data_IF_599856601082
#
_entry.id   IF_599856601082
#
_cell.length_a   1.000
_cell.length_b   1.000
_cell.length_c   1.000
_cell.angle_alpha   90.00
_cell.angle_beta   90.00
_cell.angle_gamma   90.00
#
_symmetry.space_group_name_H-M   'P 1'
#
loop_
_entity.id
_entity.type
_entity.pdbx_description
1 polymer ?
#
# COMPACT_ATOMS: atom_id res chain seq x y z
N UNK A 1 -15.88 -17.05 -21.06
CA UNK A 1 -15.19 -16.00 -20.38
C UNK A 1 -15.34 -16.27 -18.86
N UNK A 2 -14.00 -16.70 -18.52
CA UNK A 2 -13.99 -17.36 -17.03
C UNK A 2 -13.37 -16.04 -16.11
N UNK A 3 -14.83 -15.84 -15.73
CA UNK A 3 -15.03 -14.46 -14.53
C UNK A 3 -13.61 -15.73 -13.44
N UNK A 4 -12.86 -14.95 -13.24
CA UNK A 4 -11.49 -15.15 -12.74
C UNK A 4 -12.46 -14.49 -11.55
N UNK A 5 -12.50 -15.06 -10.42
CA UNK A 5 -13.29 -14.66 -8.91
C UNK A 5 -11.96 -14.08 -8.35
N UNK A 6 -11.44 -12.95 -8.48
CA UNK A 6 -10.29 -12.08 -7.97
C UNK A 6 -10.57 -12.36 -6.55
N UNK A 7 -9.96 -13.70 -5.84
CA UNK A 7 -9.42 -13.84 -4.43
C UNK A 7 -9.66 -12.43 -3.59
N UNK A 8 -10.42 -12.38 -2.75
CA UNK A 8 -11.23 -10.87 -2.14
C UNK A 8 -10.56 -11.62 -0.81
N UNK A 9 -9.19 -10.86 -0.36
CA UNK A 9 -7.99 -11.62 0.80
C UNK A 9 -8.81 -10.22 1.76
N UNK A 10 -8.95 -10.26 3.16
CA UNK A 10 -9.14 -10.01 4.05
C UNK A 10 -7.52 -8.65 3.95
N UNK A 11 -7.62 -6.98 4.40
CA UNK A 11 -6.36 -6.67 4.39
C UNK A 11 -6.41 -5.82 5.97
N UNK A 12 -5.22 -6.25 6.30
CA UNK A 12 -4.86 -5.47 7.55
C UNK A 12 -3.89 -4.84 7.24
N UNK A 13 -3.77 -3.86 7.39
CA UNK A 13 -2.20 -2.59 7.53
C UNK A 13 -2.17 -2.39 8.56
N UNK A 14 -0.40 -2.44 8.89
CA UNK A 14 0.56 -2.27 10.07
C UNK A 14 1.52 -1.25 9.34
N UNK A 15 2.22 -0.96 10.95
CA UNK A 15 3.65 0.07 10.80
C UNK A 15 4.33 -0.83 10.22
N UNK A 16 5.71 -0.41 9.89
CA UNK A 16 6.95 -1.43 9.63
C UNK A 16 7.30 -1.76 10.74
N UNK A 17 7.06 -1.64 11.64
CA UNK A 17 7.31 -1.68 13.94
C UNK A 17 6.09 -2.91 13.49
N UNK A 18 5.23 -3.28 13.09
CA UNK A 18 4.45 -4.25 13.62
C UNK A 18 3.24 -3.58 14.04
N UNK A 19 3.07 -2.58 14.53
CA UNK A 19 1.79 -1.87 15.16
C UNK A 19 0.73 -1.83 13.84
N UNK A 20 -0.82 -2.21 14.18
CA UNK A 20 -2.10 -2.76 13.36
C UNK A 20 -2.61 -1.44 13.55
N UNK A 21 -2.41 -0.49 11.98
CA UNK A 21 -3.01 0.31 12.09
C UNK A 21 -4.51 0.35 11.53
N UNK A 22 -5.05 -0.21 10.77
CA UNK A 22 -6.10 -0.95 10.27
C UNK A 22 -6.64 -2.11 10.06
N UNK A 23 -7.38 -2.81 10.88
CA UNK A 23 -7.92 -4.22 10.29
C UNK A 23 -9.46 -4.01 10.10
N UNK A 24 -9.54 -4.05 8.43
CA UNK A 24 -10.91 -4.36 8.01
C UNK A 24 -11.04 -5.95 7.38
N UNK A 25 -11.90 -6.59 7.55
CA UNK A 25 -12.79 -7.55 6.99
C UNK A 25 -13.07 -7.39 5.57
N UNK A 26 -12.93 -5.74 5.40
CA UNK A 26 -13.44 -5.74 3.91
C UNK A 26 -12.28 -6.18 2.62
N UNK A 27 -12.79 -6.80 1.95
CA UNK A 27 -11.75 -7.37 0.91
C UNK A 27 -11.50 -6.34 -0.16
N UNK A 28 -9.77 -6.62 -0.68
CA UNK A 28 -9.71 -5.20 -1.27
C UNK A 28 -9.05 -6.10 -2.62
N UNK A 29 -8.40 -5.38 -3.27
CA UNK A 29 -7.12 -5.51 -4.06
C UNK A 29 -6.21 -5.47 -3.19
N UNK A 30 -5.23 -6.02 -3.36
CA UNK A 30 -4.22 -6.46 -2.27
C UNK A 30 -2.94 -4.75 -3.32
N UNK A 31 -2.43 -4.13 -2.21
CA UNK A 31 -0.99 -3.33 -2.73
C UNK A 31 0.27 -3.60 -3.36
N UNK A 32 0.25 -2.99 -4.33
CA UNK A 32 2.15 -3.45 -4.77
C UNK A 32 3.25 -2.94 -3.66
N UNK A 33 4.28 -3.56 -3.44
CA UNK A 33 5.50 -3.19 -3.16
C UNK A 33 5.87 -1.67 -3.43
N UNK A 34 5.98 -0.30 -2.77
CA UNK A 34 5.85 0.78 -3.41
C UNK A 34 4.72 1.61 -4.12
N UNK A 35 3.55 1.26 -3.72
CA UNK A 35 2.11 1.58 -3.88
C UNK A 35 2.42 2.75 -2.68
N UNK A 36 1.61 4.23 -3.40
CA UNK A 36 1.14 4.64 -2.28
C UNK A 36 0.00 5.12 -1.49
N UNK A 37 -0.59 4.78 -0.25
CA UNK A 37 -1.85 4.84 0.74
C UNK A 37 -1.91 6.26 0.90
N UNK A 38 -2.93 6.29 1.06
CA UNK A 38 -3.25 7.27 2.05
C UNK A 38 -4.52 7.11 3.02
N UNK A 39 -4.49 6.77 4.55
CA UNK A 39 -4.91 5.65 5.55
C UNK A 39 -4.82 7.62 6.48
N UNK A 40 -6.54 7.20 6.83
CA UNK A 40 -6.61 7.81 8.33
C UNK A 40 -6.65 7.12 9.56
N UNK A 41 -5.38 6.62 10.42
CA UNK A 41 -5.20 5.92 11.65
C UNK A 41 -5.43 6.45 12.85
N UNK A 42 -6.29 6.05 13.81
CA UNK A 42 -6.33 6.37 15.17
C UNK A 42 -4.75 6.53 15.29
N UNK A 43 -4.93 7.82 16.43
CA UNK A 43 -3.20 8.51 17.01
C UNK A 43 -2.57 9.11 15.86
N UNK A 44 -2.83 9.27 14.25
CA UNK A 44 -2.45 10.07 13.45
C UNK A 44 -3.32 10.61 12.90
N UNK A 45 -2.86 12.48 13.86
CA UNK A 45 -3.43 13.66 13.16
C UNK A 45 -3.41 14.13 11.65
N UNK A 46 -4.57 13.69 11.09
CA UNK A 46 -4.43 13.90 9.36
C UNK A 46 -4.52 12.97 9.07
N UNK A 47 -5.12 13.03 7.32
CA UNK A 47 -4.77 11.59 6.52
C UNK A 47 -3.24 11.28 5.96
N UNK A 48 -2.59 10.36 6.66
CA UNK A 48 -1.49 10.04 6.81
C UNK A 48 -0.96 9.37 5.45
N UNK A 49 -0.07 9.72 4.64
CA UNK A 49 0.44 9.43 3.83
C UNK A 49 1.61 8.49 3.86
N UNK A 50 1.26 7.05 3.17
CA UNK A 50 1.96 5.97 3.64
C UNK A 50 2.51 5.01 2.02
N UNK A 51 4.08 4.88 2.35
CA UNK A 51 4.29 3.71 1.07
C UNK A 51 4.52 2.14 1.49
N UNK A 52 3.57 1.51 1.08
CA UNK A 52 4.00 0.03 1.13
C UNK A 52 5.36 -0.40 0.97
N UNK A 53 5.91 -1.02 2.32
CA UNK A 53 7.49 -1.31 1.78
C UNK A 53 7.24 -3.12 1.88
N UNK A 54 6.15 -3.94 2.37
CA UNK A 54 6.39 -5.34 2.35
C UNK A 54 4.81 -5.86 2.44
N UNK A 55 4.11 -6.87 2.23
CA UNK A 55 3.27 -7.79 1.51
C UNK A 55 3.66 -9.13 2.12
N UNK A 56 3.09 -9.37 3.17
CA UNK A 56 2.78 -10.92 3.32
C UNK A 56 1.56 -11.42 3.43
N UNK A 57 1.58 -12.62 2.65
CA UNK A 57 -0.19 -13.45 2.97
C UNK A 57 -0.32 -14.80 4.00
N UNK A 58 -0.78 -14.62 4.83
CA UNK A 58 -1.50 -15.28 5.92
C UNK A 58 -2.59 -16.44 5.52
N UNK A 59 -2.55 -17.86 5.05
CA UNK A 59 -3.88 -18.77 4.37
C UNK A 59 -3.98 -19.45 5.76
N UNK A 60 -3.09 -19.65 6.56
CA UNK A 60 -3.12 -20.45 7.88
C UNK A 60 -4.30 -20.17 8.71
N UNK A 61 -5.42 -20.92 8.95
CA UNK A 61 -6.55 -20.22 10.31
C UNK A 61 -5.84 -20.34 11.63
N UNK A 62 -4.74 -21.03 11.69
CA UNK A 62 -3.87 -21.10 12.96
C UNK A 62 -2.45 -19.88 13.16
N UNK A 63 -2.34 -19.33 12.18
CA UNK A 63 -1.20 -18.22 12.23
C UNK A 63 -1.22 -17.23 13.32
N UNK A 64 -0.68 -16.69 14.10
CA UNK A 64 -0.38 -15.83 14.63
C UNK A 64 -0.65 -14.23 14.15
N UNK A 65 -0.74 -14.59 12.96
CA UNK A 65 -1.94 -13.55 12.48
C UNK A 65 -3.42 -13.63 11.38
N UNK A 66 -4.03 -13.54 11.44
CA UNK A 66 -5.19 -13.50 11.12
C UNK A 66 -5.32 -13.92 9.97
N UNK A 67 -6.07 -14.82 9.21
CA UNK A 67 -6.01 -15.00 7.51
C UNK A 67 -6.29 -13.82 6.38
N UNK A 68 -5.65 -13.52 6.23
CA UNK A 68 -5.30 -12.71 4.79
C UNK A 68 -4.33 -11.98 4.04
N UNK A 69 -4.11 -10.37 3.75
CA UNK A 69 -2.87 -10.06 3.19
C UNK A 69 -2.57 -9.08 4.45
N UNK A 70 -1.53 -9.06 4.56
CA UNK A 70 -0.88 -8.01 5.60
C UNK A 70 0.27 -6.87 5.33
N UNK A 71 0.19 -6.29 4.94
CA UNK A 71 0.65 -5.15 4.15
C UNK A 71 0.72 -4.08 5.55
N UNK A 72 2.45 -3.86 5.10
CA UNK A 72 3.21 -3.39 5.89
C UNK A 72 3.48 -1.65 5.33
N UNK A 73 3.01 -0.58 5.91
CA UNK A 73 3.50 0.85 5.64
C UNK A 73 4.41 1.28 6.20
N UNK A 74 5.19 1.80 5.69
CA UNK A 74 6.42 3.44 6.20
C UNK A 74 5.52 4.66 6.07
N UNK A 75 5.07 5.66 7.12
CA UNK A 75 5.05 6.60 6.89
C UNK A 75 5.67 7.64 5.96
N UNK A 76 5.22 8.05 5.22
CA UNK A 76 6.00 9.35 4.26
C UNK A 76 5.34 11.02 4.42
N UNK A 77 4.48 11.11 4.92
CA UNK A 77 3.88 12.39 4.99
C UNK A 77 5.22 13.44 5.84
N UNK A 78 5.81 14.41 4.61
CA UNK A 78 6.77 15.72 4.62
C UNK A 78 7.80 14.68 4.51
N UNK A 79 8.11 13.99 4.13
CA UNK A 79 9.42 13.73 3.79
C UNK A 79 9.60 13.30 2.12
N UNK A 80 10.89 13.34 2.01
CA UNK A 80 10.97 13.22 -0.23
C UNK A 80 10.49 12.28 -0.52
N UNK A 81 9.71 10.95 -0.10
CA UNK A 81 9.34 9.99 -0.19
C UNK A 81 7.62 10.56 -0.46
N UNK A 82 7.14 11.74 0.16
CA UNK A 82 5.72 11.97 0.13
C UNK A 82 5.63 12.69 -1.45
N UNK A 83 7.24 13.05 -2.32
CA UNK A 83 6.51 13.45 -3.33
C UNK A 83 6.05 12.50 -4.75
N UNK A 84 5.24 12.49 -5.52
CA UNK A 84 5.23 11.78 -6.67
C UNK A 84 6.59 11.64 -6.97
N UNK A 85 7.06 10.37 -7.42
CA UNK A 85 8.35 10.19 -7.68
C UNK A 85 8.85 11.40 -8.83
N UNK A 86 9.54 12.04 -9.01
CA UNK A 86 10.00 12.67 -10.06
C UNK A 86 9.99 12.02 -11.55
N UNK A 87 8.82 12.00 -12.14
CA UNK A 87 8.30 11.64 -13.48
C UNK A 87 9.53 12.61 -14.39
N UNK A 88 10.92 11.90 -14.16
CA UNK A 88 11.51 12.47 -15.68
C UNK A 88 10.70 12.09 -16.70
N UNK A 89 10.16 12.48 -17.80
CA UNK A 89 9.35 11.68 -18.69
C UNK A 89 10.33 12.26 -19.78
N UNK A 90 11.25 11.10 -20.14
CA UNK A 90 12.29 11.76 -21.33
C UNK A 90 10.97 11.74 -22.43
N UNK A 91 9.99 11.05 -22.84
CA UNK A 91 8.96 11.81 -23.94
C UNK A 91 8.84 12.74 -23.86
N UNK A 92 9.47 13.87 -23.04
CA UNK A 92 9.87 15.20 -23.86
C UNK A 92 10.72 15.62 -24.78
N UNK A 93 11.28 14.54 -25.60
CA UNK A 93 12.46 15.45 -26.37
C UNK A 93 11.76 16.67 -27.49
N UNK A 94 12.67 17.94 -27.17
CA UNK A 94 12.01 18.44 -28.46
C UNK A 94 12.02 18.56 -29.76
N UNK A 95 11.37 18.13 -30.30
CA UNK A 95 11.86 17.78 -31.65
C UNK A 95 12.41 19.28 -32.45
N UNK A 96 14.11 19.17 -32.02
CA UNK A 96 15.03 20.43 -32.76
C UNK A 96 14.12 20.65 -34.31
N UNK A 97 13.08 21.38 -34.37
CA UNK A 97 12.73 21.56 -35.51
C UNK A 97 14.12 22.81 -36.47
N UNK A 98 14.35 22.57 -37.14
CA UNK A 98 14.90 23.29 -38.27
C UNK A 98 13.67 24.40 -39.21
#
# INVERSE_FOLDING_TARGET
>A
MSDSARLQLPISYYTEAGECLYGDEETGRVPEIGSGIILSAPGHSHEARWRVVDVWHSFAQQSPFNWGAHVFLRAVSDTEEDLPQRIDPDYYTPIAGD
#
